data_IF_257982869411
#
_entry.id   IF_257982869411
#
_cell.length_a   1.000
_cell.length_b   1.000
_cell.length_c   1.000
_cell.angle_alpha   90.00
_cell.angle_beta   90.00
_cell.angle_gamma   90.00
#
_symmetry.space_group_name_H-M   'P 1'
#
loop_
_entity.id
_entity.type
_entity.pdbx_description
1 polymer ?
#
# COMPACT_ATOMS: atom_id res chain seq x y z
N UNK A 1 14.20 -9.64 0.76
CA UNK A 1 14.44 -9.39 -0.50
C UNK A 1 15.01 -8.05 -1.02
N UNK A 2 16.54 -7.54 0.02
CA UNK A 2 16.83 -6.08 -0.26
C UNK A 2 18.19 -6.81 -0.93
N UNK A 3 18.59 -5.88 -2.46
CA UNK A 3 20.11 -6.26 -2.78
C UNK A 3 19.87 -7.25 -3.76
N UNK A 4 19.10 -8.14 -4.24
CA UNK A 4 18.97 -8.87 -5.44
C UNK A 4 18.72 -8.50 -6.55
N UNK A 5 18.79 -8.79 -7.47
CA UNK A 5 18.37 -8.36 -9.22
C UNK A 5 16.88 -9.54 -9.01
N UNK A 6 15.76 -8.68 -8.88
CA UNK A 6 14.68 -9.16 -9.15
C UNK A 6 14.50 -9.15 -10.74
N UNK A 7 14.00 -9.81 -11.47
CA UNK A 7 12.97 -9.57 -12.69
C UNK A 7 11.73 -10.04 -12.38
N UNK A 8 10.97 -8.54 -12.99
CA UNK A 8 10.06 -7.83 -12.91
C UNK A 8 9.18 -7.90 -14.45
N UNK A 9 8.37 -9.06 -14.50
CA UNK A 9 7.41 -9.11 -15.96
C UNK A 9 6.28 -7.98 -15.68
N UNK A 10 6.82 -7.37 -16.58
CA UNK A 10 6.26 -5.78 -16.98
C UNK A 10 4.77 -6.24 -18.32
N UNK A 11 3.82 -5.74 -17.90
CA UNK A 11 2.42 -5.70 -18.69
C UNK A 11 1.77 -4.30 -18.65
N UNK A 12 1.18 -4.03 -20.18
CA UNK A 12 0.74 -2.45 -20.27
C UNK A 12 0.07 -2.91 -19.33
N UNK A 13 -0.63 -1.00 -18.67
CA UNK A 13 -1.55 -1.11 -17.72
C UNK A 13 -2.73 -0.53 -18.33
N UNK A 14 -3.37 -0.92 -18.99
CA UNK A 14 -5.05 -0.42 -19.09
C UNK A 14 -5.72 0.49 -19.13
N UNK A 15 -5.06 0.90 -17.51
CA UNK A 15 -6.33 1.76 -17.06
C UNK A 15 -5.62 3.20 -17.35
N UNK A 16 -4.37 3.42 -17.67
CA UNK A 16 -3.93 4.28 -18.00
C UNK A 16 -2.75 4.42 -18.76
N UNK A 17 -3.33 4.24 -20.46
CA UNK A 17 -2.65 4.02 -21.32
C UNK A 17 -0.91 4.82 -21.42
N UNK A 18 0.05 4.37 -21.97
CA UNK A 18 1.41 4.78 -21.74
C UNK A 18 2.27 4.38 -20.68
N UNK A 19 1.91 3.78 -20.05
CA UNK A 19 2.25 3.16 -18.06
C UNK A 19 2.26 1.24 -18.37
N UNK A 20 3.33 1.00 -17.59
CA UNK A 20 3.71 -0.30 -17.46
C UNK A 20 3.17 -0.52 -15.75
N UNK A 21 2.85 -1.99 -15.92
CA UNK A 21 2.72 -2.53 -14.13
C UNK A 21 3.52 -3.87 -14.53
N UNK A 22 3.78 -3.86 -12.59
CA UNK A 22 4.23 -5.27 -12.65
C UNK A 22 3.85 -5.79 -11.14
N UNK A 23 4.00 -6.85 -10.70
CA UNK A 23 3.66 -7.55 -9.04
C UNK A 23 4.73 -8.53 -9.15
N UNK A 24 5.42 -8.20 -7.86
CA UNK A 24 5.43 -9.19 -7.11
C UNK A 24 5.41 -9.79 -5.74
N UNK A 25 5.66 -11.37 -5.38
CA UNK A 25 5.83 -11.76 -4.15
C UNK A 25 6.94 -11.85 -3.39
N UNK A 26 6.97 -11.40 -2.25
CA UNK A 26 8.28 -11.66 -1.83
C UNK A 26 8.13 -12.11 -0.22
N UNK A 27 9.17 -12.91 0.30
CA UNK A 27 9.63 -12.98 1.59
C UNK A 27 10.54 -12.22 2.04
N UNK A 28 10.64 -11.96 3.43
CA UNK A 28 11.61 -10.85 4.19
C UNK A 28 11.40 -11.04 5.49
N UNK A 29 12.69 -10.37 6.42
CA UNK A 29 11.81 -9.98 7.82
C UNK A 29 11.04 -8.63 7.88
N UNK A 30 10.94 -8.72 8.91
CA UNK A 30 9.73 -7.27 9.78
C UNK A 30 10.50 -6.40 9.41
N UNK A 31 9.83 -5.32 8.91
CA UNK A 31 10.26 -3.63 8.28
C UNK A 31 10.85 -3.97 6.57
N UNK A 32 10.67 -5.49 5.74
CA UNK A 32 10.39 -5.12 4.77
C UNK A 32 9.68 -4.36 3.88
N UNK A 33 8.81 -4.23 4.45
CA UNK A 33 7.58 -3.85 3.28
C UNK A 33 8.07 -1.90 3.54
N UNK A 34 8.36 -1.14 4.98
CA UNK A 34 8.73 0.10 4.98
C UNK A 34 9.93 0.40 4.15
N UNK A 35 10.84 -0.82 3.71
CA UNK A 35 12.33 -0.63 3.26
C UNK A 35 11.47 0.11 1.69
N UNK A 36 10.56 -1.52 1.18
CA UNK A 36 10.33 -1.28 -0.09
C UNK A 36 9.45 0.44 -0.37
N UNK A 37 8.56 0.10 0.85
CA UNK A 37 7.71 1.57 0.09
C UNK A 37 8.86 3.04 0.19
N UNK A 38 9.71 3.14 1.06
CA UNK A 38 10.99 3.57 1.03
C UNK A 38 11.86 4.10 -0.18
N UNK A 39 12.40 3.23 -0.64
CA UNK A 39 12.90 2.90 -1.75
C UNK A 39 12.07 3.26 -3.21
N UNK A 40 10.84 2.99 -3.14
CA UNK A 40 9.98 3.25 -3.83
C UNK A 40 9.77 4.66 -3.96
N UNK A 41 9.36 5.12 -3.15
CA UNK A 41 8.73 7.07 -3.07
C UNK A 41 10.12 7.99 -3.71
N UNK A 42 10.81 7.10 -3.91
CA UNK A 42 11.95 8.25 -5.15
C UNK A 42 10.93 8.41 -6.45
N UNK A 43 10.42 7.62 -6.56
CA UNK A 43 9.83 7.90 -8.24
C UNK A 43 8.66 8.86 -8.16
N UNK A 44 8.58 9.70 -8.64
CA UNK A 44 7.66 10.77 -7.98
C UNK A 44 6.04 10.03 -8.84
N UNK A 45 6.42 9.69 -10.19
CA UNK A 45 4.94 9.41 -11.03
C UNK A 45 4.63 8.28 -10.61
N UNK A 46 5.41 7.30 -9.93
CA UNK A 46 4.81 5.84 -9.37
C UNK A 46 3.84 5.65 -8.44
N UNK A 47 2.57 4.82 -9.09
CA UNK A 47 1.41 4.45 -7.83
C UNK A 47 2.25 2.81 -8.14
N UNK A 48 2.39 2.67 -5.97
CA UNK A 48 2.36 1.30 -6.13
C UNK A 48 1.82 1.21 -4.76
N UNK A 49 2.08 -0.38 -4.04
CA UNK A 49 1.51 -1.24 -3.41
C UNK A 49 2.06 -2.07 -2.77
N UNK A 50 2.49 -2.13 -1.19
CA UNK A 50 3.26 -2.97 -0.36
C UNK A 50 2.41 -3.39 0.58
N UNK A 51 2.72 -4.86 0.36
CA UNK A 51 1.49 -5.38 1.93
C UNK A 51 2.82 -6.43 2.23
N UNK A 52 2.66 -6.78 3.77
CA UNK A 52 3.58 -7.33 4.35
C UNK A 52 2.19 -8.23 4.90
N UNK A 53 1.83 -9.50 5.25
CA UNK A 53 1.21 -10.16 6.33
C UNK A 53 1.86 -10.21 8.00
N UNK A 54 0.89 -10.06 8.62
CA UNK A 54 1.35 -10.21 9.81
C UNK A 54 2.03 -11.68 10.00
N UNK A 55 3.00 -11.89 11.14
CA UNK A 55 3.90 -12.48 11.67
C UNK A 55 3.80 -12.79 13.17
N UNK A 56 4.78 -14.12 13.96
CA UNK A 56 4.60 -14.13 14.75
C UNK A 56 5.33 -13.17 15.61
N UNK A 57 6.52 -12.11 15.22
CA UNK A 57 6.89 -11.17 16.04
C UNK A 57 6.37 -9.66 14.99
N UNK A 58 5.78 -9.64 14.37
CA UNK A 58 5.13 -8.13 13.60
C UNK A 58 3.97 -8.28 12.94
N UNK A 59 3.14 -7.13 13.41
CA UNK A 59 2.07 -6.99 12.56
C UNK A 59 2.27 -6.74 11.44
N UNK A 60 1.33 -6.84 10.51
CA UNK A 60 1.01 -6.84 8.82
C UNK A 60 0.87 -5.19 9.04
N UNK A 61 1.39 -5.07 7.24
CA UNK A 61 2.06 -3.34 6.94
C UNK A 61 1.23 -3.32 5.65
N UNK A 62 0.64 -2.19 4.84
CA UNK A 62 -0.42 -1.70 4.18
C UNK A 62 0.43 -0.84 3.90
N UNK A 63 0.79 -0.24 2.58
CA UNK A 63 1.10 0.90 2.13
C UNK A 63 0.15 0.63 0.49
N UNK A 64 0.06 2.31 0.35
CA UNK A 64 -0.71 2.73 -0.55
C UNK A 64 -0.16 4.30 -0.77
N UNK A 65 0.50 4.09 -2.78
CA UNK A 65 1.29 4.94 -2.58
C UNK A 65 0.84 5.79 -3.99
N UNK A 66 0.41 7.21 -4.49
CA UNK A 66 -0.03 7.62 -5.29
C UNK A 66 0.39 8.70 -5.41
N UNK A 67 0.96 9.52 -7.07
CA UNK A 67 1.72 11.21 -6.99
C UNK A 67 0.91 11.97 -6.46
N UNK A 68 -0.15 12.35 -6.33
CA UNK A 68 -1.01 13.19 -5.80
C UNK A 68 -1.43 13.46 -4.31
N UNK A 69 -1.48 12.11 -4.00
CA UNK A 69 -1.83 11.98 -2.02
C UNK A 69 -0.68 11.54 -1.43
N UNK A 70 0.54 10.98 -1.89
CA UNK A 70 1.87 10.76 -1.35
C UNK A 70 1.54 9.04 -0.96
N UNK A 71 1.99 8.73 0.45
CA UNK A 71 2.25 7.44 1.22
C UNK A 71 1.01 7.58 1.87
N UNK A 72 0.00 6.97 1.91
CA UNK A 72 -0.22 6.15 3.01
C UNK A 72 0.21 5.03 3.71
N UNK A 73 0.11 4.82 4.78
CA UNK A 73 0.33 3.40 5.50
C UNK A 73 -0.70 2.81 6.82
N UNK A 74 -0.86 2.06 6.98
CA UNK A 74 -1.48 1.53 7.74
C UNK A 74 -0.91 0.37 8.32
N UNK A 75 -1.35 0.28 9.82
CA UNK A 75 -0.91 -1.19 9.88
C UNK A 75 -2.52 -2.02 9.98
N UNK A 76 -2.17 -3.62 9.36
CA UNK A 76 -3.52 -4.81 9.35
C UNK A 76 -3.21 -5.74 10.60
N UNK A 77 -4.05 -5.81 10.98
CA UNK A 77 -4.65 -6.89 12.00
C UNK A 77 -4.28 -8.12 11.66
N UNK A 78 -4.17 -9.43 11.92
CA UNK A 78 -4.52 -10.85 11.52
C UNK A 78 -5.57 -10.82 10.72
N UNK A 79 -6.79 -10.06 10.56
CA UNK A 79 -7.66 -10.82 9.82
C UNK A 79 -8.17 -9.64 8.15
N UNK A 80 -6.95 -8.71 8.37
CA UNK A 80 -6.73 -7.31 7.42
C UNK A 80 -7.64 -6.28 8.28
N UNK A 81 -8.01 -6.05 9.22
CA UNK A 81 -8.78 -4.97 9.46
C UNK A 81 -7.68 -3.47 9.78
N UNK A 82 -7.29 -2.89 9.11
CA UNK A 82 -6.80 -1.15 9.61
C UNK A 82 -6.94 -1.14 11.57
N UNK A 83 -5.71 -1.45 11.16
CA UNK A 83 -5.60 -0.45 13.30
C UNK A 83 -5.34 0.56 13.53
N UNK A 84 -6.17 1.81 13.70
CA UNK A 84 -6.35 3.37 14.01
C UNK A 84 -5.86 3.32 15.23
N UNK A 85 -4.85 4.08 15.75
CA UNK A 85 -4.32 3.97 17.09
C UNK A 85 -5.76 5.29 17.34
N UNK A 86 -5.99 5.05 18.52
CA UNK A 86 -6.74 5.74 19.58
C UNK A 86 -6.22 7.46 19.05
N UNK A 87 -5.17 7.68 19.34
CA UNK A 87 -4.83 9.09 19.32
C UNK A 87 -5.08 9.57 17.96
N UNK A 88 -5.02 8.99 16.98
CA UNK A 88 -5.44 9.54 15.83
C UNK A 88 -6.66 10.00 15.21
N UNK A 89 -7.69 8.75 16.12
CA UNK A 89 -8.97 9.42 16.13
C UNK A 89 -9.38 10.35 17.00
N UNK A 90 -8.92 10.69 18.21
CA UNK A 90 -9.32 11.54 19.31
C UNK A 90 -8.67 12.96 18.32
N UNK A 91 -7.51 12.99 17.85
CA UNK A 91 -6.74 14.32 16.47
C UNK A 91 -8.70 14.83 15.09
N UNK A 92 -8.88 13.69 14.91
CA UNK A 92 -9.64 13.28 13.79
C UNK A 92 -11.04 14.37 14.46
N UNK A 93 -11.59 13.81 15.58
CA UNK A 93 -12.69 14.05 15.99
C UNK A 93 -12.32 15.69 16.63
N UNK A 94 -11.19 16.09 17.49
CA UNK A 94 -10.87 16.97 18.00
C UNK A 94 -11.06 18.44 16.46
N UNK A 95 -10.47 18.04 14.99
CA UNK A 95 -10.81 18.99 14.29
C UNK A 95 -11.78 19.28 13.67
N UNK A 96 -12.55 18.03 13.70
CA UNK A 96 -13.88 18.51 13.48
C UNK A 96 -14.77 18.84 14.38
N UNK A 97 -14.62 19.27 15.41
CA UNK A 97 -14.84 19.52 16.41
C UNK A 97 -14.56 21.68 16.25
N UNK A 98 -13.51 21.45 16.07
CA UNK A 98 -13.06 23.23 15.69
C UNK A 98 -13.59 23.32 14.21
N UNK A 99 -14.27 22.40 13.24
CA UNK A 99 -15.09 22.72 12.16
C UNK A 99 -14.00 22.87 11.14
N UNK A 100 -12.97 22.30 11.27
CA UNK A 100 -11.87 22.55 10.07
C UNK A 100 -12.01 21.33 9.15
N UNK A 101 -12.80 20.02 9.06
CA UNK A 101 -12.78 19.42 8.28
C UNK A 101 -14.28 18.53 8.77
N UNK A 102 -14.86 17.70 8.04
CA UNK A 102 -16.25 16.75 8.48
C UNK A 102 -15.35 15.81 9.37
N UNK A 103 -15.95 14.84 10.20
CA UNK A 103 -15.95 13.43 10.80
C UNK A 103 -15.46 12.16 10.12
N UNK A 104 -16.43 12.51 9.09
CA UNK A 104 -16.72 11.55 8.24
C UNK A 104 -15.42 11.58 7.03
N UNK A 105 -14.72 12.77 6.57
CA UNK A 105 -13.81 12.78 5.94
C UNK A 105 -12.56 12.31 6.79
N UNK A 106 -12.26 12.61 7.72
CA UNK A 106 -11.18 12.51 8.67
C UNK A 106 -11.05 10.94 8.60
N UNK A 107 -12.22 10.31 8.98
CA UNK A 107 -12.37 8.54 9.33
C UNK A 107 -12.08 8.02 8.05
N UNK A 108 -12.43 8.65 6.91
CA UNK A 108 -12.09 8.17 5.06
C UNK A 108 -10.51 8.14 5.19
N UNK A 109 -10.11 9.03 5.55
CA UNK A 109 -8.00 9.72 4.92
C UNK A 109 -7.49 8.31 5.95
N UNK A 110 -8.10 8.14 7.74
CA UNK A 110 -7.35 7.33 8.09
C UNK A 110 -7.39 6.05 7.92
N UNK A 111 -8.90 5.61 7.28
CA UNK A 111 -8.60 4.26 6.62
C UNK A 111 -8.53 4.15 4.95
N UNK A 112 -7.64 4.89 4.67
CA UNK A 112 -6.72 4.92 3.83
C UNK A 112 -8.22 5.45 2.34
N UNK A 113 -9.28 5.54 2.43
CA UNK A 113 -10.43 5.89 1.12
C UNK A 113 -9.52 6.73 -0.14
N UNK A 114 -8.78 7.70 -0.16
CA UNK A 114 -8.56 8.02 -0.91
C UNK A 114 -7.74 8.03 -1.42
N UNK A 115 -6.87 6.81 -1.18
CA UNK A 115 -5.60 5.79 -2.06
C UNK A 115 -6.33 4.80 -2.71
N UNK A 116 -7.38 4.45 -1.55
CA UNK A 116 -8.38 3.31 -2.07
C UNK A 116 -8.76 3.25 -3.46
N UNK A 117 -9.70 4.36 -3.22
CA UNK A 117 -10.47 5.16 -4.80
C UNK A 117 -9.54 5.68 -6.28
N UNK A 118 -8.20 6.36 -5.78
CA UNK A 118 -7.24 6.45 -6.88
C UNK A 118 -6.98 5.32 -7.58
N UNK A 119 -6.57 3.53 -6.74
CA UNK A 119 -6.00 2.96 -7.07
C UNK A 119 -6.63 1.99 -7.65
N UNK A 120 -8.18 1.99 -7.49
CA UNK A 120 -8.71 0.83 -7.65
C UNK A 120 -9.40 0.52 -9.45
N UNK A 121 -9.30 1.78 -10.20
CA UNK A 121 -9.40 1.14 -11.45
C UNK A 121 -7.60 0.17 -11.71
N UNK A 122 -6.77 0.90 -11.21
CA UNK A 122 -5.86 -0.42 -11.83
C UNK A 122 -5.50 -1.49 -11.28
N UNK A 123 -6.35 -1.90 -10.32
CA UNK A 123 -6.32 -3.24 -9.29
C UNK A 123 -6.99 -4.21 -10.51
N UNK A 124 -8.64 -3.41 -11.21
CA UNK A 124 -9.01 -4.82 -11.91
C UNK A 124 -8.54 -5.09 -12.93
N UNK A 125 -7.55 -3.79 -13.92
CA UNK A 125 -7.16 -3.62 -15.03
C UNK A 125 -6.07 -5.28 -15.08
N UNK A 126 -6.00 -5.96 -13.87
CA UNK A 126 -4.51 -6.82 -14.09
C UNK A 126 -5.57 -8.44 -13.99
N UNK A 127 -6.71 -8.65 -14.49
CA UNK A 127 -7.65 -10.13 -14.98
C UNK A 127 -6.59 -10.88 -15.81
N UNK A 128 -5.32 -10.66 -15.94
CA UNK A 128 -4.94 -12.06 -16.88
C UNK A 128 -3.06 -11.94 -16.56
N UNK A 129 -3.11 -10.93 -15.47
CA UNK A 129 -0.94 -11.48 -15.12
C UNK A 129 -1.00 -12.43 -14.41
N UNK A 130 -0.18 -13.76 -15.10
CA UNK A 130 0.26 -14.36 -14.39
C UNK A 130 0.93 -14.60 -13.13
N UNK A 131 0.30 -14.77 -11.82
CA UNK A 131 1.26 -15.04 -10.56
C UNK A 131 2.34 -15.94 -10.17
N UNK A 132 3.00 -15.53 -10.07
CA UNK A 132 4.30 -16.19 -10.03
C UNK A 132 4.76 -16.58 -8.65
N UNK A 133 4.94 -17.82 -7.61
CA UNK A 133 5.28 -17.85 -6.67
C UNK A 133 6.86 -18.42 -6.72
N UNK A 134 7.72 -17.39 -6.24
CA UNK A 134 8.91 -17.63 -6.39
C UNK A 134 9.36 -19.00 -4.50
N UNK A 135 9.16 -20.22 -5.15
CA UNK A 135 10.18 -20.87 -3.76
C UNK A 135 11.08 -20.27 -3.95
N UNK A 136 11.93 -20.37 -3.14
CA UNK A 136 12.96 -20.77 -2.89
C UNK A 136 13.25 -22.31 -2.24
N UNK A 137 14.29 -22.91 -3.25
CA UNK A 137 14.45 -24.59 -3.01
C UNK A 137 16.29 -24.51 -2.10
N UNK A 138 16.01 -24.45 -0.90
CA UNK A 138 17.49 -25.13 -0.31
C UNK A 138 17.96 -26.07 -0.84
#
# INVERSE_FOLDING_TARGET
MLGLRVQLDWIRQPASPGTWRAEVSWKGRAGTASELASALRGWQMLRFEVTAEPCATAEGERYSATPDLGIFHAVTGMHGDILVPEDRLRAALARSQQGETQLAAEVAKLLGKPWDDELEPFRYAGEGAPVRWLHQVV
#
